data_IF_412142762086
#
_entry.id   IF_412142762086
#
_cell.length_a   1.000
_cell.length_b   1.000
_cell.length_c   1.000
_cell.angle_alpha   90.00
_cell.angle_beta   90.00
_cell.angle_gamma   90.00
#
_symmetry.space_group_name_H-M   'P 1'
#
loop_
_entity.id
_entity.type
_entity.pdbx_description
1 polymer ?
#
# COMPACT_ATOMS: atom_id res chain seq x y z
N UNK A 1 -15.37 -3.21 2.24
CA UNK A 1 -15.67 -2.93 3.55
C UNK A 1 -15.41 -1.49 3.77
N UNK A 2 -16.37 -0.48 3.13
CA UNK A 2 -16.28 0.75 3.74
C UNK A 2 -16.11 1.07 4.92
N UNK A 3 -15.11 1.02 5.80
CA UNK A 3 -15.07 1.38 7.40
C UNK A 3 -15.59 2.77 7.44
N UNK A 4 -16.15 3.23 8.28
CA UNK A 4 -17.06 4.11 8.53
C UNK A 4 -15.87 5.20 9.40
N UNK A 5 -15.26 4.19 10.39
CA UNK A 5 -14.90 4.63 11.60
C UNK A 5 -13.68 3.16 12.53
N UNK A 6 -12.72 3.54 12.54
CA UNK A 6 -11.48 2.80 13.35
C UNK A 6 -11.34 3.54 14.24
N UNK A 7 -11.56 3.37 15.65
CA UNK A 7 -11.16 3.68 17.01
C UNK A 7 -11.24 3.13 18.28
N UNK A 8 -11.21 3.97 19.34
CA UNK A 8 -11.29 3.62 20.67
C UNK A 8 -12.22 4.55 20.95
N UNK A 9 -13.25 4.44 21.52
CA UNK A 9 -14.33 5.74 22.11
C UNK A 9 -14.10 5.95 23.20
N UNK A 10 -14.44 7.32 23.50
CA UNK A 10 -14.52 7.94 24.94
C UNK A 10 -15.66 7.79 24.96
N UNK A 11 -16.32 7.13 26.51
CA UNK A 11 -18.08 6.59 26.72
C UNK A 11 -18.77 8.25 26.71
N UNK A 12 -19.51 8.04 25.95
CA UNK A 12 -20.29 9.67 26.37
C UNK A 12 -20.06 10.41 24.55
N UNK A 13 -19.06 10.17 23.88
CA UNK A 13 -18.73 10.76 22.73
C UNK A 13 -19.27 10.51 21.03
N UNK A 14 -19.96 11.24 20.25
CA UNK A 14 -20.83 10.70 19.06
C UNK A 14 -19.41 9.66 18.24
N UNK A 15 -19.71 8.68 17.27
CA UNK A 15 -18.86 8.41 16.54
C UNK A 15 -18.01 9.28 15.98
N UNK A 16 -16.56 9.64 16.29
CA UNK A 16 -16.02 10.55 15.13
C UNK A 16 -14.98 9.73 14.13
N UNK A 17 -15.07 9.58 13.18
CA UNK A 17 -14.26 9.00 12.23
C UNK A 17 -13.08 10.05 12.10
N UNK A 18 -12.21 9.40 12.39
CA UNK A 18 -10.85 10.03 12.36
C UNK A 18 -10.44 9.72 11.03
N UNK A 19 -10.64 9.03 10.20
CA UNK A 19 -10.13 9.19 8.79
C UNK A 19 -11.18 9.17 7.72
N UNK A 20 -11.89 9.85 7.45
CA UNK A 20 -13.34 10.36 6.79
C UNK A 20 -12.70 9.61 4.84
N UNK A 21 -11.75 9.43 4.97
CA UNK A 21 -11.80 9.11 3.20
C UNK A 21 -10.58 8.25 3.11
N UNK A 22 -10.53 6.93 3.88
CA UNK A 22 -9.55 5.88 3.78
C UNK A 22 -10.41 4.65 2.89
N UNK A 23 -9.61 4.41 1.84
CA UNK A 23 -9.80 3.54 0.86
C UNK A 23 -8.63 2.33 1.11
N UNK A 24 -9.74 0.99 1.12
CA UNK A 24 -8.78 -0.01 1.69
C UNK A 24 -9.31 -1.48 0.72
N UNK A 25 -8.32 -1.48 -0.25
CA UNK A 25 -8.03 -2.55 -1.28
C UNK A 25 -6.89 -3.70 -0.59
N UNK A 26 -7.11 -5.13 -1.73
CA UNK A 26 -6.38 -5.69 -1.51
C UNK A 26 -5.87 -6.31 -3.17
N UNK A 27 -4.34 -6.62 -3.60
CA UNK A 27 -3.74 -7.39 -4.72
C UNK A 27 -2.90 -8.15 -3.91
N UNK A 28 -2.96 -9.10 -5.47
CA UNK A 28 -2.06 -10.31 -5.55
C UNK A 28 -0.93 -9.38 -6.49
N UNK A 29 0.18 -9.10 -5.52
CA UNK A 29 1.57 -8.46 -5.91
C UNK A 29 2.93 -9.69 -5.88
N UNK A 30 3.41 -9.91 -7.52
CA UNK A 30 4.58 -10.85 -7.19
C UNK A 30 5.59 -9.85 -7.92
N UNK A 31 6.87 -8.83 -6.65
CA UNK A 31 7.73 -8.74 -7.24
C UNK A 31 8.74 -9.52 -8.08
N UNK A 32 8.86 -8.22 -8.59
CA UNK A 32 9.99 -9.21 -9.85
C UNK A 32 11.51 -9.47 -8.92
N UNK A 33 12.25 -10.51 -9.34
CA UNK A 33 13.06 -10.93 -8.43
C UNK A 33 14.21 -9.42 -8.39
N UNK A 34 15.02 -9.26 -7.71
CA UNK A 34 15.54 -7.72 -7.44
C UNK A 34 16.84 -7.65 -6.88
N UNK A 35 17.75 -8.00 -7.86
CA UNK A 35 19.14 -7.29 -7.89
C UNK A 35 19.99 -6.60 -6.95
N UNK A 36 21.24 -6.37 -6.38
CA UNK A 36 21.84 -5.18 -5.47
C UNK A 36 21.28 -4.41 -5.97
N UNK A 37 21.09 -3.16 -5.48
CA UNK A 37 20.70 -1.91 -5.60
C UNK A 37 19.90 -1.52 -6.90
N UNK A 38 18.87 -2.87 -6.76
CA UNK A 38 17.79 -2.67 -8.05
C UNK A 38 16.35 -2.83 -7.32
N UNK A 39 15.56 -1.51 -8.38
CA UNK A 39 14.28 -1.31 -8.13
C UNK A 39 13.25 -1.86 -8.90
N UNK A 40 12.12 -1.76 -9.01
CA UNK A 40 11.01 -2.35 -9.86
C UNK A 40 9.55 -1.48 -9.41
N UNK A 41 8.76 -1.77 -10.43
CA UNK A 41 7.75 -1.22 -10.25
C UNK A 41 6.35 -2.16 -11.06
N UNK A 42 5.53 -1.96 -9.69
CA UNK A 42 4.24 -3.11 -10.40
C UNK A 42 3.91 -2.67 -11.44
N UNK A 43 2.65 -3.37 -12.08
CA UNK A 43 1.88 -2.74 -12.98
C UNK A 43 0.36 -1.69 -12.00
N UNK A 44 -0.04 -0.90 -12.72
CA UNK A 44 -1.54 -0.62 -12.21
C UNK A 44 -2.67 -1.21 -11.36
N UNK A 45 -2.77 -1.19 -10.57
CA UNK A 45 -3.85 -1.46 -9.63
C UNK A 45 -4.72 -1.11 -9.18
N UNK A 46 -6.04 -1.33 -10.02
CA UNK A 46 -6.73 -0.72 -9.58
C UNK A 46 -7.33 -0.02 -8.54
N UNK A 47 -7.79 1.17 -8.35
CA UNK A 47 -7.94 1.34 -6.42
C UNK A 47 -8.89 2.63 -6.94
N UNK A 48 -10.57 2.27 -6.96
CA UNK A 48 -11.37 3.31 -7.06
C UNK A 48 -11.65 4.53 -6.19
N UNK A 49 -11.50 5.49 -6.51
CA UNK A 49 -11.73 6.86 -5.81
C UNK A 49 -10.31 6.61 -5.32
N UNK A 50 -9.28 6.41 -5.68
CA UNK A 50 -7.61 7.42 -5.90
C UNK A 50 -7.44 8.55 -6.82
N UNK A 51 -7.13 9.75 -6.31
CA UNK A 51 -6.30 10.43 -7.02
C UNK A 51 -4.93 10.95 -6.67
N UNK A 52 -4.44 11.49 -7.80
CA UNK A 52 -2.56 12.21 -7.69
C UNK A 52 -2.46 12.69 -5.83
N UNK A 53 -1.64 12.33 -5.31
CA UNK A 53 -1.39 13.13 -4.44
C UNK A 53 -2.14 12.47 -2.71
N UNK A 54 -2.70 11.77 -3.22
CA UNK A 54 -3.35 10.82 -1.73
C UNK A 54 -2.32 10.13 -1.51
N UNK A 55 -2.41 9.96 -0.15
CA UNK A 55 -1.13 9.20 0.41
C UNK A 55 -1.40 7.57 -0.08
N UNK A 56 -0.59 6.49 -0.02
CA UNK A 56 -0.71 5.16 0.11
C UNK A 56 0.18 4.79 0.64
N UNK A 57 -0.50 3.60 1.50
CA UNK A 57 0.02 2.57 2.60
C UNK A 57 0.18 1.39 1.89
N UNK A 58 1.27 0.17 1.86
CA UNK A 58 1.36 -0.72 1.41
C UNK A 58 1.42 -1.61 2.60
N UNK A 59 1.01 -2.85 3.02
CA UNK A 59 0.95 -3.99 3.58
C UNK A 59 1.75 -4.78 3.44
N UNK A 60 2.46 -5.42 3.55
CA UNK A 60 3.15 -6.49 2.87
C UNK A 60 2.51 -8.01 3.82
N UNK A 61 2.48 -8.84 2.67
CA UNK A 61 2.18 -10.00 3.52
C UNK A 61 2.83 -11.41 4.01
N UNK A 62 4.34 -10.58 4.08
CA UNK A 62 5.41 -11.23 4.94
C UNK A 62 7.09 -10.76 5.14
N UNK A 63 7.79 -11.35 5.28
CA UNK A 63 9.35 -10.31 5.77
C UNK A 63 9.65 -9.87 4.44
N UNK A 64 9.91 -8.80 4.61
CA UNK A 64 10.28 -8.01 3.21
C UNK A 64 11.90 -8.13 3.22
N UNK A 65 12.86 -9.21 3.92
CA UNK A 65 13.90 -9.17 3.75
C UNK A 65 15.42 -7.96 3.29
N UNK A 66 14.53 -6.69 3.54
CA UNK A 66 15.53 -5.54 4.05
C UNK A 66 15.13 -4.99 2.60
N UNK A 67 13.94 -5.07 1.67
CA UNK A 67 13.43 -4.32 0.58
C UNK A 67 12.60 -3.32 1.11
N UNK A 68 12.63 -1.98 0.26
CA UNK A 68 11.53 -1.35 0.69
C UNK A 68 10.89 -1.11 0.05
N UNK A 69 9.28 -1.17 0.50
CA UNK A 69 8.29 -0.52 -0.21
C UNK A 69 7.90 0.45 -0.75
N UNK A 70 7.01 1.27 -1.46
CA UNK A 70 6.74 2.47 -1.46
C UNK A 70 5.31 2.55 -2.68
N UNK A 71 3.88 2.97 -1.85
CA UNK A 71 2.86 3.12 -2.80
C UNK A 71 2.92 4.51 -3.25
N UNK A 72 2.13 4.79 -4.48
CA UNK A 72 1.63 5.82 -4.78
C UNK A 72 0.63 5.96 -5.66
N UNK A 73 -0.11 6.51 -5.85
CA UNK A 73 -1.24 7.01 -6.69
C UNK A 73 -0.31 7.59 -7.99
N UNK A 74 -0.68 6.79 -9.49
CA UNK A 74 -0.03 6.85 -10.02
C UNK A 74 -0.85 7.61 -11.52
N UNK A 75 -2.30 7.25 -11.55
CA UNK A 75 -3.79 8.22 -12.00
C UNK A 75 -4.72 7.81 -11.33
N UNK A 76 -5.67 8.99 -12.33
CA UNK A 76 -6.70 8.62 -10.89
C UNK A 76 -7.37 7.12 -11.22
N UNK A 77 -7.35 6.22 -9.99
CA UNK A 77 -7.97 5.27 -10.05
C UNK A 77 -6.74 4.01 -10.03
N UNK A 78 -5.74 4.48 -10.06
CA UNK A 78 -4.52 3.48 -10.50
C UNK A 78 -3.58 3.74 -9.17
N UNK A 79 -3.30 2.74 -8.46
CA UNK A 79 -1.52 2.77 -7.24
C UNK A 79 -0.78 2.05 -8.27
N UNK A 80 0.43 2.51 -8.20
CA UNK A 80 1.56 1.48 -8.18
C UNK A 80 2.63 1.31 -6.93
N UNK A 81 2.77 0.57 -6.67
CA UNK A 81 4.09 -0.34 -5.30
C UNK A 81 5.56 0.02 -6.22
N UNK A 82 6.23 0.82 -5.84
CA UNK A 82 7.99 1.05 -6.15
C UNK A 82 8.75 -0.40 -5.00
N UNK A 83 9.19 -0.90 -5.52
CA UNK A 83 10.57 -1.69 -4.67
C UNK A 83 11.98 -1.00 -5.31
N UNK A 84 12.64 -1.60 -3.78
CA UNK A 84 14.02 -1.10 -3.78
C UNK A 84 15.04 -1.85 -3.06
N UNK A 85 16.02 -2.85 -3.47
CA UNK A 85 16.82 -4.02 -2.53
C UNK A 85 17.78 -3.29 -2.41
N UNK A 86 17.68 -2.15 -0.97
CA UNK A 86 19.08 -1.54 -0.93
C UNK A 86 20.42 -3.00 -0.46
N UNK A 87 20.01 -3.97 0.00
CA UNK A 87 21.20 -5.16 0.55
C UNK A 87 22.18 -5.32 -0.60
N UNK A 88 23.23 -6.35 0.08
CA UNK A 88 24.29 -6.81 -0.78
C UNK A 88 24.04 -7.76 -2.01
N UNK A 89 22.60 -8.06 -1.52
CA UNK A 89 22.44 -10.12 -2.46
C UNK A 89 21.01 -9.53 -3.26
N UNK A 90 20.79 -10.24 -4.22
CA UNK A 90 19.56 -10.81 -4.69
C UNK A 90 18.67 -11.23 -3.74
N UNK A 91 17.39 -10.28 -3.92
CA UNK A 91 16.72 -10.86 -3.06
C UNK A 91 15.12 -11.48 -4.21
N UNK A 92 14.89 -12.02 -3.87
CA UNK A 92 13.08 -12.81 -4.49
C UNK A 92 12.01 -12.95 -3.33
N UNK A 93 11.78 -12.30 -3.41
CA UNK A 93 9.96 -12.09 -2.61
C UNK A 93 9.10 -12.77 -2.86
N UNK A 94 8.47 -13.63 -2.38
CA UNK A 94 7.22 -14.39 -2.60
C UNK A 94 6.24 -14.07 -3.28
N UNK A 95 5.14 -14.29 -4.16
CA UNK A 95 4.05 -13.61 -4.47
C UNK A 95 3.39 -13.31 -3.41
N UNK A 96 2.57 -12.43 -3.00
CA UNK A 96 1.36 -12.75 -2.16
C UNK A 96 0.09 -11.50 -2.45
N UNK A 97 -0.44 -11.54 -1.50
CA UNK A 97 -1.67 -10.76 -1.73
C UNK A 97 -1.26 -9.62 -0.22
N UNK A 98 -1.46 -8.36 -0.62
CA UNK A 98 -0.81 -6.91 -0.31
C UNK A 98 -2.13 -6.46 0.10
N UNK A 99 -1.83 -6.10 1.41
CA UNK A 99 -3.04 -4.76 1.09
C UNK A 99 -2.73 -3.42 1.42
N UNK A 100 -3.47 -2.66 0.47
CA UNK A 100 -3.52 -1.31 -0.07
C UNK A 100 -4.24 -0.22 0.74
N UNK A 101 -3.98 0.67 1.46
CA UNK A 101 -4.56 1.96 1.98
C UNK A 101 -4.29 3.32 1.30
N UNK A 102 -5.54 3.75 0.36
CA UNK A 102 -4.89 5.36 0.29
C UNK A 102 -6.09 5.98 1.19
N UNK A 103 -5.22 6.94 1.38
CA UNK A 103 -5.77 8.19 2.45
C UNK A 103 -6.09 9.37 1.60
N UNK A 104 -6.96 10.15 1.49
CA UNK A 104 -7.41 11.00 0.30
C UNK A 104 -7.15 12.55 1.37
N UNK A 105 -6.77 13.42 0.40
CA UNK A 105 -6.62 14.48 1.07
C UNK A 105 -7.97 15.29 1.69
#
# INVERSE_FOLDING_TARGET
MNVSSIGIKKVGSSPASFMTNLISTTATIDPASLATVTGAVTSAITVTGAALGDRVEVFPPADMQGVMAFGFVSAANAVKVSFFNPTGSTVDLASGTWTIHVIRK
#
